data_IF_240521644552
#
_entry.id   IF_240521644552
#
_cell.length_a   1.000
_cell.length_b   1.000
_cell.length_c   1.000
_cell.angle_alpha   90.00
_cell.angle_beta   90.00
_cell.angle_gamma   90.00
#
_symmetry.space_group_name_H-M   'P 1'
#
loop_
_entity.id
_entity.type
_entity.pdbx_description
1 polymer ?
#
# COMPACT_ATOMS: atom_id res chain seq x y z
N UNK A 1 -16.16 35.16 11.38
CA UNK A 1 -16.62 36.50 10.59
C UNK A 1 -16.26 37.32 11.36
N UNK A 2 -15.04 38.09 10.61
CA UNK A 2 -15.14 39.88 11.12
C UNK A 2 -14.52 40.10 12.63
N UNK A 3 -13.26 41.12 12.69
CA UNK A 3 -13.03 41.97 11.91
C UNK A 3 -11.28 42.40 11.60
N UNK A 4 -11.50 43.35 10.62
CA UNK A 4 -10.50 44.06 10.14
C UNK A 4 -10.16 45.39 10.67
N UNK A 5 -8.96 45.79 10.55
CA UNK A 5 -7.90 47.10 11.20
C UNK A 5 -8.52 48.30 11.38
N UNK A 6 -7.92 49.06 12.67
CA UNK A 6 -7.34 50.46 12.16
C UNK A 6 -6.72 50.76 12.97
N UNK A 7 -5.07 50.68 13.19
CA UNK A 7 -4.46 52.19 12.82
C UNK A 7 -3.61 52.36 14.04
N UNK A 8 -2.27 52.79 13.77
CA UNK A 8 -1.67 54.01 13.80
C UNK A 8 0.05 53.91 14.12
N UNK A 9 0.70 54.24 12.98
CA UNK A 9 2.22 54.66 13.32
C UNK A 9 3.06 54.63 14.53
N UNK A 10 4.51 53.91 15.24
CA UNK A 10 5.02 54.69 15.21
C UNK A 10 6.34 53.78 15.75
N UNK A 11 7.53 53.28 14.93
CA UNK A 11 9.04 53.47 15.66
C UNK A 11 8.98 52.11 15.98
N UNK A 12 9.89 51.06 15.55
CA UNK A 12 10.72 50.06 16.73
C UNK A 12 10.67 48.64 16.29
N UNK A 13 11.80 48.26 15.90
CA UNK A 13 12.38 46.88 15.90
C UNK A 13 11.37 45.55 15.09
N UNK A 14 11.92 44.72 14.15
CA UNK A 14 11.44 43.50 13.27
C UNK A 14 11.62 42.60 15.00
N UNK A 15 10.72 42.35 15.35
CA UNK A 15 10.58 41.42 16.75
C UNK A 15 10.71 39.71 15.47
N UNK A 16 11.28 39.25 16.36
CA UNK A 16 12.35 38.03 15.73
C UNK A 16 10.90 37.09 15.47
N UNK A 17 10.78 36.15 14.28
CA UNK A 17 10.16 35.33 14.04
C UNK A 17 10.19 34.57 15.03
N UNK A 18 8.96 34.80 15.83
CA UNK A 18 8.66 33.46 16.96
C UNK A 18 8.12 32.81 16.11
N UNK A 19 9.13 31.34 15.76
CA UNK A 19 8.66 30.25 14.89
C UNK A 19 7.85 30.21 15.58
N UNK A 20 6.27 30.31 15.20
CA UNK A 20 5.17 29.36 15.38
C UNK A 20 5.38 28.09 15.60
N UNK A 21 6.15 27.44 17.23
CA UNK A 21 5.89 25.86 17.47
C UNK A 21 4.39 25.24 16.95
N UNK A 22 4.63 24.24 15.92
CA UNK A 22 3.28 23.61 14.98
C UNK A 22 2.20 22.93 16.99
N UNK A 23 1.32 23.71 16.75
CA UNK A 23 0.28 23.20 17.99
C UNK A 23 0.08 22.11 18.34
N UNK A 24 0.37 21.16 17.50
CA UNK A 24 0.28 19.18 17.11
C UNK A 24 1.27 19.38 16.35
N UNK A 25 1.72 17.52 16.46
CA UNK A 25 2.41 16.66 15.32
C UNK A 25 1.91 16.55 14.19
N UNK A 26 0.15 16.82 14.03
CA UNK A 26 -0.91 16.71 12.52
C UNK A 26 -0.32 17.82 12.27
N UNK A 27 -0.44 19.25 12.70
CA UNK A 27 -0.16 19.99 12.09
C UNK A 27 1.63 20.40 11.40
N UNK A 28 2.18 20.10 12.54
CA UNK A 28 3.40 20.13 11.97
C UNK A 28 4.08 19.77 10.56
N UNK A 29 3.33 18.45 10.38
CA UNK A 29 3.43 17.64 8.99
C UNK A 29 2.50 17.89 8.23
N UNK A 30 1.64 18.92 8.31
CA UNK A 30 0.76 19.70 7.04
C UNK A 30 -0.56 18.48 7.02
N UNK A 31 -0.74 17.68 8.19
CA UNK A 31 -1.17 16.50 8.64
C UNK A 31 -2.92 17.30 8.14
N UNK A 32 -3.54 16.25 8.01
CA UNK A 32 -5.12 16.18 7.92
C UNK A 32 -5.80 15.30 8.75
N UNK A 33 -6.50 15.29 9.68
CA UNK A 33 -7.81 14.20 9.96
C UNK A 33 -8.97 15.00 9.67
N UNK A 34 -9.65 14.24 9.46
CA UNK A 34 -10.83 14.43 8.59
C UNK A 34 -11.93 13.46 8.82
N UNK A 35 -13.39 13.49 9.49
CA UNK A 35 -14.32 12.06 9.39
C UNK A 35 -14.49 12.01 7.55
N UNK A 36 -14.70 11.04 7.41
CA UNK A 36 -15.04 10.28 6.11
C UNK A 36 -16.42 10.11 5.59
N UNK A 37 -17.24 10.14 6.78
CA UNK A 37 -18.84 10.59 6.55
C UNK A 37 -19.25 10.83 8.00
N UNK A 38 -20.64 11.67 7.60
CA UNK A 38 -21.88 11.99 8.11
C UNK A 38 -22.27 10.86 9.08
N UNK A 39 -22.45 9.63 8.01
CA UNK A 39 -23.27 8.23 8.64
C UNK A 39 -22.81 7.80 9.73
N UNK A 40 -21.35 7.60 9.29
CA UNK A 40 -20.20 6.87 10.49
C UNK A 40 -19.54 8.17 11.23
N UNK A 41 -19.90 8.77 12.24
CA UNK A 41 -19.18 9.75 12.93
C UNK A 41 -17.65 9.45 13.57
N UNK A 42 -17.26 8.30 13.85
CA UNK A 42 -16.19 7.61 14.50
C UNK A 42 -14.97 6.92 13.27
N UNK A 43 -15.32 7.34 12.44
CA UNK A 43 -14.61 6.92 10.93
C UNK A 43 -13.39 8.06 10.73
N UNK A 44 -12.38 7.88 10.41
CA UNK A 44 -11.60 9.24 10.09
C UNK A 44 -10.34 9.12 8.91
N UNK A 45 -10.06 9.57 8.38
CA UNK A 45 -8.64 9.79 7.60
C UNK A 45 -7.58 10.41 8.11
N UNK A 46 -6.62 10.02 8.04
CA UNK A 46 -5.55 10.65 8.59
C UNK A 46 -4.47 10.65 7.47
N UNK A 47 -3.89 11.76 6.80
CA UNK A 47 -2.94 12.39 6.29
C UNK A 47 -1.77 12.59 7.02
N UNK A 48 -0.62 12.37 6.83
CA UNK A 48 0.91 13.43 7.43
C UNK A 48 1.70 13.54 6.76
N UNK A 49 2.35 14.71 6.30
CA UNK A 49 3.52 14.53 5.36
C UNK A 49 4.77 13.90 5.65
N UNK A 50 5.04 13.56 4.74
CA UNK A 50 6.62 12.53 5.13
C UNK A 50 7.77 13.37 5.78
N UNK A 51 7.47 14.74 5.83
CA UNK A 51 8.43 16.01 6.30
C UNK A 51 7.84 17.18 6.12
N UNK A 52 8.00 18.28 6.96
CA UNK A 52 7.63 19.12 7.36
C UNK A 52 8.01 20.31 5.87
N UNK A 53 7.43 21.44 6.19
CA UNK A 53 7.48 22.10 4.80
C UNK A 53 8.63 23.12 5.73
N UNK A 54 9.75 23.71 4.96
CA UNK A 54 10.74 24.69 5.10
C UNK A 54 10.82 25.06 3.71
N UNK A 55 11.45 26.42 3.38
CA UNK A 55 11.94 27.41 2.30
C UNK A 55 13.04 26.57 1.63
N UNK A 56 14.21 25.91 2.68
CA UNK A 56 15.37 25.12 2.41
C UNK A 56 14.99 23.48 2.83
N UNK A 57 15.57 22.49 1.55
CA UNK A 57 15.18 21.15 1.70
C UNK A 57 16.09 21.02 3.06
N UNK A 58 17.16 21.27 3.29
CA UNK A 58 17.82 20.75 4.15
C UNK A 58 17.77 20.87 5.46
N UNK A 59 16.64 21.75 5.56
CA UNK A 59 16.02 22.54 7.01
C UNK A 59 14.39 21.34 7.37
N UNK A 60 14.37 20.69 6.18
CA UNK A 60 13.10 20.25 6.54
C UNK A 60 13.41 18.90 7.67
N UNK A 61 12.77 18.72 7.81
CA UNK A 61 12.30 17.56 9.17
C UNK A 61 11.71 16.02 8.74
N UNK A 62 12.15 15.26 8.55
CA UNK A 62 11.54 13.84 8.18
C UNK A 62 10.50 13.09 9.36
N UNK A 63 9.48 13.43 8.97
CA UNK A 63 8.69 12.18 9.60
C UNK A 63 9.18 11.01 10.38
N UNK A 64 9.54 10.72 11.59
CA UNK A 64 10.12 9.77 12.32
C UNK A 64 9.06 8.90 12.90
N UNK A 65 9.38 8.02 13.71
CA UNK A 65 8.65 6.85 14.63
C UNK A 65 8.19 8.19 15.63
N UNK A 66 9.04 8.64 16.02
CA UNK A 66 8.34 9.29 17.55
C UNK A 66 7.11 10.38 17.16
N UNK A 67 7.53 11.02 16.11
CA UNK A 67 6.55 12.11 15.57
C UNK A 67 5.36 11.55 15.19
N UNK A 68 5.15 10.42 14.74
CA UNK A 68 4.62 9.82 13.90
C UNK A 68 3.22 9.24 15.08
N UNK A 69 4.12 8.37 16.02
CA UNK A 69 3.48 7.87 17.43
C UNK A 69 2.80 9.15 17.95
N UNK A 70 2.98 10.38 18.58
CA UNK A 70 2.41 11.62 18.95
C UNK A 70 1.62 12.22 18.25
N UNK A 71 1.58 11.61 16.41
CA UNK A 71 0.27 12.16 16.12
C UNK A 71 -0.75 11.42 15.82
N UNK A 72 -0.50 10.01 15.83
CA UNK A 72 -1.25 9.31 16.30
C UNK A 72 -1.98 9.20 17.76
N UNK A 73 -1.52 9.84 19.02
CA UNK A 73 -1.76 9.76 20.21
C UNK A 73 -3.14 11.13 19.98
N UNK A 74 -2.98 12.08 19.18
CA UNK A 74 -3.97 13.38 19.05
C UNK A 74 -4.40 13.46 17.83
N UNK A 75 -5.05 11.51 17.75
CA UNK A 75 -6.18 11.36 17.36
C UNK A 75 -6.86 10.95 18.61
N UNK A 76 -6.87 11.14 19.82
CA UNK A 76 -7.22 10.49 20.76
C UNK A 76 -8.47 9.45 20.48
N UNK A 77 -7.61 8.39 20.52
CA UNK A 77 -8.19 7.20 20.15
C UNK A 77 -9.49 7.13 18.74
N UNK A 78 -9.69 7.84 18.06
CA UNK A 78 -10.45 7.77 16.89
C UNK A 78 -9.96 7.34 16.28
N UNK A 79 -11.22 5.95 15.75
CA UNK A 79 -10.72 5.09 14.64
C UNK A 79 -10.32 5.63 13.08
N UNK A 80 -9.68 5.45 12.87
CA UNK A 80 -8.98 5.79 11.54
C UNK A 80 -9.29 4.73 10.36
N UNK A 81 -10.02 5.03 9.10
CA UNK A 81 -9.99 3.91 8.08
C UNK A 81 -9.27 4.24 7.20
N UNK A 82 -8.76 5.22 6.55
CA UNK A 82 -7.42 5.39 6.09
C UNK A 82 -6.16 5.86 6.30
N UNK A 83 -5.09 5.97 6.59
CA UNK A 83 -3.85 6.87 7.03
C UNK A 83 -2.52 6.87 5.98
N UNK A 84 -2.49 7.98 5.51
CA UNK A 84 -1.50 8.23 4.62
C UNK A 84 -0.08 8.70 5.30
N UNK A 85 0.87 7.92 5.36
CA UNK A 85 2.23 8.94 6.04
C UNK A 85 3.36 8.35 4.98
N UNK A 86 3.74 8.96 3.95
CA UNK A 86 3.95 8.59 2.51
C UNK A 86 5.62 9.62 2.88
N UNK A 87 6.71 8.75 2.34
CA UNK A 87 8.12 9.69 2.33
C UNK A 87 8.79 10.08 3.44
N UNK A 88 8.33 9.59 4.54
CA UNK A 88 8.74 9.78 6.01
C UNK A 88 10.31 8.86 5.78
N UNK A 89 10.91 8.89 7.48
CA UNK A 89 11.70 8.26 7.94
C UNK A 89 11.01 6.96 8.88
N UNK A 90 9.86 6.35 8.50
CA UNK A 90 9.22 5.53 9.49
C UNK A 90 9.74 4.56 9.33
N UNK A 91 10.25 3.52 10.55
CA UNK A 91 10.35 2.22 10.47
C UNK A 91 9.02 1.02 11.32
N UNK A 92 9.70 -0.45 11.42
CA UNK A 92 8.59 -1.12 12.00
C UNK A 92 8.26 -0.59 13.34
N UNK A 93 8.95 0.28 13.86
CA UNK A 93 8.77 0.82 15.35
C UNK A 93 7.16 1.91 15.15
N UNK A 94 7.11 2.30 14.43
CA UNK A 94 6.12 3.27 13.86
C UNK A 94 4.66 2.67 13.69
N UNK A 95 4.69 1.21 13.68
CA UNK A 95 3.48 0.33 13.38
C UNK A 95 3.15 0.00 15.05
N UNK A 96 3.44 -0.17 15.78
CA UNK A 96 3.29 0.04 17.15
C UNK A 96 2.17 0.69 17.67
N UNK A 97 2.19 1.92 17.07
CA UNK A 97 1.48 3.07 17.30
C UNK A 97 0.10 2.94 17.16
N UNK A 98 -0.28 1.96 16.31
CA UNK A 98 -1.70 1.39 15.24
C UNK A 98 -2.04 0.59 16.12
N UNK A 99 -1.84 0.07 17.14
CA UNK A 99 -1.96 -1.28 17.64
C UNK A 99 -3.37 -0.67 18.47
N UNK A 100 -4.71 -1.43 17.92
CA UNK A 100 -5.91 -0.51 18.57
C UNK A 100 -6.86 -0.05 17.38
N UNK A 101 -6.01 0.28 16.61
CA UNK A 101 -7.10 0.82 14.81
C UNK A 101 -7.39 -0.05 14.24
N UNK A 102 -8.50 -0.84 15.28
CA UNK A 102 -9.26 -2.42 14.37
C UNK A 102 -10.16 -1.53 12.94
N UNK A 103 -10.54 -0.26 13.24
CA UNK A 103 -10.79 -0.16 11.59
C UNK A 103 -10.38 0.15 10.52
N UNK A 104 -9.04 0.33 10.64
CA UNK A 104 -8.59 0.75 9.60
C UNK A 104 -8.40 -0.10 8.51
N UNK A 105 -8.94 0.12 7.03
CA UNK A 105 -8.84 -0.19 5.97
C UNK A 105 -8.04 -0.03 4.69
N UNK A 106 -7.41 1.08 4.74
CA UNK A 106 -6.30 1.53 4.09
C UNK A 106 -5.02 1.69 4.51
N UNK A 107 -3.63 1.27 4.44
CA UNK A 107 -2.55 1.93 5.03
C UNK A 107 -1.31 2.41 3.79
N UNK A 108 -1.03 3.41 3.58
CA UNK A 108 -0.37 4.22 2.98
C UNK A 108 1.64 4.23 3.21
N UNK A 109 2.28 3.65 3.16
CA UNK A 109 3.54 3.91 3.86
C UNK A 109 4.72 4.05 2.60
N UNK A 110 4.41 4.33 1.20
CA UNK A 110 4.72 4.27 0.42
C UNK A 110 6.24 5.46 0.76
N UNK A 111 7.53 4.97 0.48
CA UNK A 111 8.58 5.62 0.28
C UNK A 111 8.86 5.64 1.37
N UNK A 112 8.92 5.29 2.26
CA UNK A 112 9.34 4.82 4.54
C UNK A 112 10.95 3.75 3.52
N UNK A 113 11.60 3.93 3.78
CA UNK A 113 12.89 3.47 3.08
C UNK A 113 13.50 2.30 4.68
N UNK A 114 12.50 2.20 5.18
CA UNK A 114 13.37 1.91 6.91
C UNK A 114 11.79 0.88 7.17
N UNK A 115 11.02 0.90 6.52
CA UNK A 115 9.99 -0.26 6.74
C UNK A 115 10.46 -1.63 6.39
N UNK A 116 10.42 -2.32 7.10
CA UNK A 116 11.03 -3.87 6.46
C UNK A 116 10.16 -5.43 7.03
N UNK A 117 10.40 -6.13 6.94
CA UNK A 117 9.42 -7.14 6.94
C UNK A 117 8.74 -7.47 8.36
N UNK A 118 9.78 -6.61 9.31
CA UNK A 118 9.45 -6.72 10.74
C UNK A 118 7.54 -5.68 11.32
N UNK A 119 7.90 -4.93 10.03
CA UNK A 119 6.72 -3.89 9.94
C UNK A 119 5.95 -4.34 9.45
N UNK A 120 5.75 -6.16 8.53
CA UNK A 120 4.62 -7.00 7.95
C UNK A 120 3.63 -7.65 9.19
N UNK A 121 4.69 -8.15 10.02
CA UNK A 121 4.72 -8.90 11.06
C UNK A 121 3.56 -8.11 12.17
N UNK A 122 4.02 -6.94 12.23
CA UNK A 122 3.13 -6.18 13.40
C UNK A 122 2.00 -5.13 12.40
N UNK A 123 2.50 -5.25 11.58
CA UNK A 123 0.70 -4.87 10.63
C UNK A 123 -0.26 -6.22 10.53
N UNK A 124 0.03 -7.34 10.31
CA UNK A 124 -0.84 -8.41 10.16
C UNK A 124 -1.26 -8.44 12.03
N UNK A 125 -0.50 -8.03 12.61
CA UNK A 125 -1.52 -8.60 14.41
C UNK A 125 -2.25 -7.19 14.80
N UNK A 126 -1.74 -6.34 14.43
CA UNK A 126 -2.61 -4.99 14.98
C UNK A 126 -3.59 -4.36 13.58
N UNK A 127 -3.78 -4.65 12.36
CA UNK A 127 -4.67 -4.51 10.90
C UNK A 127 -5.45 -5.42 10.42
N UNK A 128 -6.30 -6.26 11.33
CA UNK A 128 -7.12 -7.78 10.67
C UNK A 128 -7.99 -7.59 9.37
N UNK A 129 -8.48 -6.16 9.58
CA UNK A 129 -9.51 -5.72 8.54
C UNK A 129 -8.90 -5.27 7.34
N UNK A 130 -7.29 -5.36 7.38
CA UNK A 130 -6.57 -3.84 5.97
C UNK A 130 -7.07 -4.42 4.84
N UNK A 131 -7.59 -3.79 4.19
CA UNK A 131 -7.61 -3.89 2.84
C UNK A 131 -6.69 -3.78 1.16
N UNK A 132 -6.35 -2.38 1.87
CA UNK A 132 -5.05 -1.95 0.84
C UNK A 132 -3.92 -1.92 2.09
N UNK A 133 -2.55 -2.22 1.25
CA UNK A 133 -1.64 -1.66 1.90
C UNK A 133 -0.65 -1.40 0.62
N UNK A 134 0.34 -0.23 1.05
CA UNK A 134 0.80 0.22 -0.06
C UNK A 134 2.49 0.61 0.57
N UNK A 135 3.07 -0.27 0.35
CA UNK A 135 4.49 -0.60 0.70
C UNK A 135 5.58 -0.54 -0.66
N UNK A 136 5.17 0.92 -1.17
CA UNK A 136 6.09 1.02 -2.51
C UNK A 136 7.33 1.13 -2.18
N UNK A 137 8.32 1.17 -2.24
CA UNK A 137 9.96 1.88 -2.47
C UNK A 137 9.88 1.66 -0.89
N UNK A 138 9.68 0.08 -0.05
CA UNK A 138 9.84 0.33 1.05
C UNK A 138 10.92 -0.77 1.13
N UNK A 139 11.95 -1.52 2.21
CA UNK A 139 12.92 -2.24 2.38
C UNK A 139 12.17 -3.81 2.53
N UNK A 140 10.76 -4.02 2.29
CA UNK A 140 10.43 -5.49 2.46
C UNK A 140 10.95 -6.40 1.50
N UNK A 141 10.89 -7.51 2.00
CA UNK A 141 11.43 -8.57 0.89
C UNK A 141 9.89 -9.72 0.99
N UNK A 142 10.26 -10.92 -0.03
CA UNK A 142 9.28 -12.46 0.03
C UNK A 142 9.25 -12.69 1.57
N UNK A 143 10.07 -12.86 2.03
CA UNK A 143 10.20 -13.04 3.66
C UNK A 143 8.79 -12.73 4.53
N UNK A 144 9.04 -11.40 4.20
CA UNK A 144 7.80 -10.54 5.37
C UNK A 144 6.28 -10.45 4.61
N UNK A 145 6.32 -11.07 3.15
CA UNK A 145 4.99 -11.57 3.12
C UNK A 145 3.99 -12.47 3.44
N UNK A 146 4.95 -13.72 3.90
CA UNK A 146 4.25 -14.68 4.53
C UNK A 146 3.85 -14.22 6.07
N UNK A 147 3.79 -12.99 6.57
CA UNK A 147 3.11 -13.14 7.86
C UNK A 147 2.32 -12.02 7.50
N UNK A 148 1.84 -11.78 6.49
CA UNK A 148 0.35 -11.10 5.80
C UNK A 148 -0.75 -12.11 5.16
N UNK A 149 0.16 -13.34 5.47
CA UNK A 149 -1.09 -14.28 5.53
C UNK A 149 -2.70 -14.01 5.77
N UNK A 150 -2.78 -13.79 6.97
CA UNK A 150 -3.90 -13.59 7.95
C UNK A 150 -4.43 -12.55 7.71
N UNK A 151 -4.44 -11.62 6.85
CA UNK A 151 -5.13 -10.41 6.37
C UNK A 151 -6.06 -11.06 5.73
N UNK A 152 -7.14 -11.53 5.59
CA UNK A 152 -8.25 -12.05 4.58
C UNK A 152 -8.96 -10.71 4.10
N UNK A 153 -9.18 -10.20 4.71
CA UNK A 153 -9.96 -8.73 3.94
C UNK A 153 -8.79 -8.24 2.68
N UNK A 154 -7.52 -8.41 2.54
CA UNK A 154 -6.73 -8.26 2.04
C UNK A 154 -6.68 -7.80 0.42
N UNK A 155 -7.33 -6.41 -0.64
CA UNK A 155 -7.68 -6.79 -1.63
C UNK A 155 -6.58 -6.27 -2.68
N UNK A 156 -5.41 -5.38 -2.53
CA UNK A 156 -5.18 -4.68 -2.98
C UNK A 156 -3.40 -4.02 -2.16
N UNK A 157 -2.43 -4.91 -2.93
CA UNK A 157 -0.75 -4.96 -2.25
C UNK A 157 -0.02 -4.02 -3.62
N UNK A 158 0.58 -2.95 -2.98
CA UNK A 158 1.56 -2.32 -3.56
C UNK A 158 3.11 -2.90 -2.94
N UNK A 159 3.97 -3.25 -4.10
CA UNK A 159 5.38 -4.06 -3.42
C UNK A 159 6.16 -3.58 -4.60
N UNK A 160 5.90 -2.26 -5.28
CA UNK A 160 6.90 -1.56 -6.46
C UNK A 160 8.07 -0.94 -5.65
N UNK A 161 9.17 -1.17 -6.02
CA UNK A 161 10.62 -0.42 -5.47
C UNK A 161 10.49 -1.03 -3.96
N UNK A 162 10.37 -2.06 -4.15
CA UNK A 162 10.91 -3.41 -2.66
C UNK A 162 11.71 -4.50 -2.97
N UNK A 163 12.40 -5.25 -2.21
CA UNK A 163 12.94 -6.28 -2.21
C UNK A 163 11.90 -7.46 -2.60
N UNK A 164 10.49 -7.41 -2.81
CA UNK A 164 9.89 -8.30 -3.33
C UNK A 164 10.03 -8.58 -4.60
N UNK A 165 10.26 -10.28 -4.67
CA UNK A 165 10.24 -10.18 -6.31
C UNK A 165 8.66 -11.09 -6.68
N UNK A 166 8.72 -10.75 -8.34
CA UNK A 166 7.53 -11.22 -8.67
C UNK A 166 6.83 -13.03 -8.42
N UNK A 167 7.99 -13.64 -8.34
CA UNK A 167 7.80 -14.93 -8.08
C UNK A 167 7.21 -15.11 -6.84
N UNK A 168 8.14 -14.87 -5.56
CA UNK A 168 7.36 -14.21 -4.25
C UNK A 168 5.92 -14.22 -3.91
N UNK A 169 5.82 -12.95 -4.61
CA UNK A 169 4.64 -12.42 -4.56
C UNK A 169 3.25 -13.00 -5.39
N UNK A 170 3.79 -13.60 -6.21
CA UNK A 170 2.64 -15.03 -7.11
C UNK A 170 2.22 -16.03 -6.22
N UNK A 171 4.07 -16.67 -5.55
CA UNK A 171 3.53 -17.76 -4.68
C UNK A 171 2.83 -17.62 -3.56
N UNK A 172 2.62 -15.83 -2.46
CA UNK A 172 1.94 -15.19 -1.56
C UNK A 172 0.35 -15.11 -1.90
N UNK A 173 0.26 -14.50 -3.58
CA UNK A 173 -0.97 -14.45 -4.00
C UNK A 173 -1.66 -16.09 -3.95
N UNK A 174 -1.12 -16.75 -4.56
CA UNK A 174 -1.26 -18.32 -4.80
C UNK A 174 -1.90 -18.90 -3.01
N UNK A 175 -1.11 -18.43 -1.74
CA UNK A 175 -1.36 -18.92 -0.89
C UNK A 175 -2.51 -18.24 0.22
N UNK A 176 -2.92 -17.01 -0.41
CA UNK A 176 -3.41 -16.45 0.11
C UNK A 176 -5.05 -16.72 -0.42
N UNK A 177 -5.07 -17.52 -1.60
CA UNK A 177 -6.35 -18.29 -2.21
C UNK A 177 -6.51 -19.36 -0.99
N UNK A 178 -5.41 -20.43 -1.49
CA UNK A 178 -5.45 -21.70 -1.16
C UNK A 178 -5.73 -21.65 0.60
N UNK A 179 -5.19 -20.78 1.53
CA UNK A 179 -5.19 -20.78 2.80
C UNK A 179 -5.85 -19.71 3.48
N UNK A 180 -6.26 -18.67 2.89
CA UNK A 180 -7.00 -18.06 3.49
C UNK A 180 -8.73 -17.62 2.92
N UNK A 181 -8.63 -18.16 1.67
CA UNK A 181 -9.77 -18.35 0.95
C UNK A 181 -9.90 -17.02 -0.16
N UNK A 182 -8.89 -16.31 0.14
CA UNK A 182 -8.91 -14.48 -0.44
C UNK A 182 -8.75 -15.35 -2.00
N UNK A 183 -9.76 -15.34 -2.84
CA UNK A 183 -9.07 -15.17 -4.41
C UNK A 183 -9.23 -13.84 -4.80
N UNK A 184 -9.39 -12.40 -4.23
CA UNK A 184 -9.62 -11.39 -4.41
C UNK A 184 -8.49 -10.36 -4.22
N UNK A 185 -7.35 -10.89 -4.05
CA UNK A 185 -6.36 -9.98 -3.69
C UNK A 185 -5.84 -9.92 -5.36
N UNK A 186 -5.12 -8.59 -5.47
CA UNK A 186 -4.09 -7.92 -6.93
C UNK A 186 -3.39 -7.38 -5.94
N UNK A 187 -1.62 -7.99 -6.38
CA UNK A 187 -0.75 -7.48 -6.59
C UNK A 187 -0.24 -6.32 -7.11
N UNK A 188 0.58 -5.44 -7.40
CA UNK A 188 1.55 -4.48 -8.13
C UNK A 188 3.22 -4.88 -7.94
N UNK A 189 3.41 -5.32 -8.58
CA UNK A 189 5.06 -5.55 -8.97
C UNK A 189 5.83 -4.56 -9.73
N UNK A 190 6.83 -4.13 -9.44
CA UNK A 190 7.77 -3.53 -10.51
C UNK A 190 7.08 -3.08 -11.96
N UNK A 191 8.44 -2.44 -12.59
CA UNK A 191 8.32 -2.18 -13.59
C UNK A 191 8.71 -2.93 -14.60
N UNK A 192 8.04 -3.86 -15.67
CA UNK A 192 8.45 -4.55 -16.51
C UNK A 192 7.96 -6.00 -16.30
N UNK A 193 6.70 -6.35 -15.44
CA UNK A 193 6.33 -6.92 -14.49
C UNK A 193 5.11 -6.39 -14.66
N UNK A 194 3.50 -7.60 -14.96
CA UNK A 194 2.19 -7.05 -15.13
C UNK A 194 2.04 -7.66 -13.48
N UNK A 195 0.67 -6.60 -13.30
CA UNK A 195 0.13 -6.82 -12.00
C UNK A 195 -0.46 -8.29 -12.17
N UNK A 196 0.06 -8.89 -10.74
CA UNK A 196 -0.58 -9.98 -10.34
C UNK A 196 -2.46 -9.48 -10.06
N UNK A 197 -3.03 -9.87 -11.24
CA UNK A 197 -4.65 -9.55 -10.71
C UNK A 197 -5.14 -11.28 -9.96
N UNK A 198 -6.27 -10.45 -8.98
CA UNK A 198 -7.09 -11.55 -8.45
C UNK A 198 -7.31 -12.94 -9.10
N UNK A 199 -7.36 -13.47 -8.47
CA UNK A 199 -7.99 -15.26 -9.08
C UNK A 199 -8.99 -15.35 -9.50
N UNK A 200 -10.21 -14.78 -8.42
CA UNK A 200 -11.42 -14.76 -9.37
C UNK A 200 -11.88 -13.98 -10.25
N UNK A 201 -10.91 -12.75 -10.75
CA UNK A 201 -10.92 -12.11 -11.86
C UNK A 201 -10.62 -12.97 -13.41
N UNK A 202 -9.26 -13.27 -12.92
CA UNK A 202 -9.06 -14.55 -13.64
C UNK A 202 -9.99 -15.57 -14.00
N UNK A 203 -10.37 -16.03 -13.40
CA UNK A 203 -11.10 -17.18 -13.74
C UNK A 203 -12.74 -16.39 -14.34
N UNK A 204 -13.02 -15.06 -13.94
CA UNK A 204 -14.26 -14.60 -14.53
C UNK A 204 -13.98 -14.19 -15.80
N UNK A 205 -12.76 -13.90 -16.21
CA UNK A 205 -12.22 -13.83 -17.62
C UNK A 205 -12.13 -14.71 -18.59
N UNK A 206 -11.53 -16.32 -18.03
CA UNK A 206 -11.50 -17.28 -18.26
C UNK A 206 -12.95 -17.93 -19.38
N UNK A 207 -14.16 -17.85 -17.77
CA UNK A 207 -15.43 -18.23 -17.92
C UNK A 207 -15.96 -17.24 -19.43
N UNK A 208 -15.76 -15.90 -19.09
CA UNK A 208 -16.33 -14.87 -20.17
C UNK A 208 -15.88 -15.23 -21.45
N UNK A 209 -14.55 -15.45 -21.83
CA UNK A 209 -13.88 -15.85 -22.98
C UNK A 209 -15.05 -17.03 -23.56
N UNK A 210 -14.33 -18.00 -22.88
CA UNK A 210 -15.36 -19.42 -23.03
C UNK A 210 -17.03 -19.45 -23.61
N UNK A 211 -17.44 -18.62 -22.65
CA UNK A 211 -19.34 -17.90 -23.29
C UNK A 211 -18.94 -17.14 -24.90
N UNK A 212 -18.32 -16.39 -24.84
CA UNK A 212 -17.95 -15.57 -25.91
C UNK A 212 -17.68 -16.63 -26.94
N UNK A 213 -16.39 -17.30 -27.22
CA UNK A 213 -16.23 -18.57 -27.79
C UNK A 213 -17.72 -19.61 -28.17
N UNK A 214 -18.10 -20.27 -27.28
CA UNK A 214 -19.60 -20.70 -27.42
C UNK A 214 -20.50 -19.97 -28.74
N UNK A 215 -20.83 -18.70 -27.56
CA UNK A 215 -21.74 -18.16 -28.67
C UNK A 215 -21.43 -17.59 -30.22
N UNK A 216 -20.09 -17.93 -30.57
CA UNK A 216 -19.95 -17.73 -31.98
C UNK A 216 -19.13 -15.99 -31.94
N UNK A 217 -19.17 -15.29 -31.28
CA UNK A 217 -18.83 -13.84 -30.48
C UNK A 217 -17.07 -13.82 -30.68
N UNK A 218 -16.53 -14.74 -30.42
CA UNK A 218 -15.01 -14.71 -30.32
C UNK A 218 -14.47 -16.20 -30.98
N UNK A 219 -13.24 -15.82 -32.37
CA UNK A 219 -12.96 -17.13 -32.85
C UNK A 219 -11.85 -17.71 -32.03
N UNK A 220 -11.87 -18.92 -31.56
CA UNK A 220 -10.83 -19.15 -30.59
C UNK A 220 -9.46 -19.95 -31.52
N UNK A 221 -9.71 -19.88 -32.77
CA UNK A 221 -8.20 -19.53 -33.63
C UNK A 221 -8.12 -18.67 -34.04
N UNK A 222 -8.17 -17.09 -33.36
CA UNK A 222 -7.75 -15.83 -33.51
C UNK A 222 -6.69 -16.07 -33.46
N UNK A 223 -5.63 -16.00 -34.23
CA UNK A 223 -3.96 -15.85 -34.46
C UNK A 223 -4.47 -13.84 -34.95
N UNK A 224 -3.77 -13.41 -33.84
CA UNK A 224 -3.67 -12.31 -34.01
C UNK A 224 -2.88 -11.94 -35.49
N UNK A 225 -3.77 -10.86 -36.14
CA UNK A 225 -2.90 -11.00 -37.87
C UNK A 225 -2.10 -9.20 -38.15
N UNK A 226 -2.03 -8.38 -36.75
CA UNK A 226 -1.65 -7.78 -36.59
C UNK A 226 0.21 -7.66 -35.66
N UNK A 227 1.19 -7.98 -36.49
CA UNK A 227 2.36 -8.61 -35.76
C UNK A 227 3.39 -7.17 -35.87
N UNK A 228 2.85 -6.02 -36.32
CA UNK A 228 3.48 -4.89 -36.35
C UNK A 228 2.77 -4.05 -35.35
N UNK A 229 2.25 -3.77 -34.39
CA UNK A 229 2.44 -2.59 -33.50
C UNK A 229 3.24 -3.07 -32.49
N UNK A 230 4.22 -2.59 -33.02
CA UNK A 230 5.70 -2.51 -32.07
C UNK A 230 5.62 -1.97 -30.31
N UNK A 231 5.29 -2.74 -29.75
CA UNK A 231 4.99 -2.69 -28.19
C UNK A 231 6.81 -1.93 -28.16
N UNK A 232 6.36 -0.77 -27.18
CA UNK A 232 7.94 -0.35 -27.18
C UNK A 232 9.03 -0.98 -26.56
N UNK A 233 9.94 -1.71 -26.84
CA UNK A 233 10.87 -2.25 -26.35
C UNK A 233 11.16 -2.54 -24.43
N UNK A 234 10.38 -3.70 -24.32
CA UNK A 234 10.32 -4.06 -22.95
C UNK A 234 10.79 -5.29 -22.62
N UNK A 235 11.45 -5.57 -22.31
CA UNK A 235 12.11 -6.57 -21.28
C UNK A 235 11.92 -8.26 -21.68
N UNK A 236 12.86 -8.60 -22.35
CA UNK A 236 12.71 -10.29 -23.02
C UNK A 236 12.53 -11.40 -21.62
N UNK A 237 12.92 -11.14 -20.51
CA UNK A 237 12.73 -11.86 -19.45
C UNK A 237 11.74 -12.42 -19.00
N UNK A 238 10.68 -11.80 -19.15
CA UNK A 238 8.85 -12.12 -19.19
C UNK A 238 8.20 -12.92 -19.99
N UNK A 239 8.68 -13.14 -21.04
CA UNK A 239 8.24 -14.13 -21.96
C UNK A 239 9.08 -16.03 -22.08
N UNK A 240 10.00 -15.71 -20.99
CA UNK A 240 11.06 -17.25 -20.75
C UNK A 240 10.07 -17.26 -19.26
N UNK A 241 9.99 -16.48 -18.92
CA UNK A 241 8.90 -17.02 -17.67
C UNK A 241 7.57 -17.30 -17.30
N UNK A 242 6.79 -16.75 -18.34
CA UNK A 242 5.62 -17.29 -18.48
C UNK A 242 5.66 -18.97 -19.43
N UNK A 243 6.61 -18.98 -20.16
CA UNK A 243 6.70 -20.76 -20.62
C UNK A 243 6.76 -21.71 -19.69
N UNK A 244 7.60 -21.21 -18.35
CA UNK A 244 7.84 -22.38 -17.55
C UNK A 244 6.45 -22.16 -16.85
N UNK A 245 5.79 -20.98 -16.57
CA UNK A 245 4.81 -20.98 -15.83
C UNK A 245 3.57 -21.98 -16.53
N UNK A 246 3.74 -22.51 -17.42
CA UNK A 246 2.50 -23.58 -17.94
C UNK A 246 2.49 -24.98 -18.01
N UNK A 247 4.10 -25.37 -17.66
CA UNK A 247 4.58 -26.43 -17.56
C UNK A 247 4.37 -27.14 -16.00
N UNK A 248 4.84 -26.76 -14.83
CA UNK A 248 4.60 -27.15 -13.85
C UNK A 248 3.58 -27.42 -13.01
N UNK A 249 2.64 -27.95 -12.60
CA UNK A 249 1.19 -28.18 -11.61
C UNK A 249 1.52 -27.27 -10.40
N UNK A 250 0.94 -26.44 -9.99
CA UNK A 250 1.04 -25.45 -8.71
C UNK A 250 1.17 -25.89 -7.56
N UNK A 251 0.94 -27.20 -7.33
CA UNK A 251 0.43 -27.87 -6.13
C UNK A 251 1.81 -29.43 -6.53
N UNK A 252 2.68 -29.99 -6.22
CA UNK A 252 3.32 -31.37 -6.12
C UNK A 252 2.76 -31.85 -5.12
N UNK A 253 1.97 -33.11 -5.57
CA UNK A 253 1.34 -33.97 -5.14
C UNK A 253 2.91 -34.63 -3.98
N UNK A 254 2.50 -34.29 -3.17
CA UNK A 254 3.15 -35.56 -2.00
C UNK A 254 3.04 -36.52 -2.07
N UNK A 255 3.58 -37.37 -2.39
CA UNK A 255 3.90 -38.80 -2.51
C UNK A 255 3.80 -39.11 -1.03
N UNK A 256 2.42 -39.44 -0.70
CA UNK A 256 1.99 -40.33 1.20
C UNK A 256 1.93 -41.54 0.45
N UNK A 257 3.79 -42.28 0.40
CA UNK A 257 3.46 -43.68 1.28
C UNK A 257 4.16 -43.56 2.37
N UNK A 258 3.46 -43.92 3.31
CA UNK A 258 3.98 -44.67 4.65
C UNK A 258 3.27 -46.19 4.59
N UNK A 259 3.84 -47.19 4.59
CA UNK A 259 5.18 -47.53 4.61
C UNK A 259 6.16 -48.55 3.85
#
# INVERSE_FOLDING_TARGET
MKYILLSILLGFQPAFAETMTPSSMIEKYEGLLMQISKATPDIYYLLLRGETYEEKVEDREKLNDKDFALAIQETEGRQIYELRARKGALSHMAIDSLNGQTELRKLNLAGNRTIDDEACKKIAAYLPRLQSLNLYGTSVSDKGLIYLLDLQELRSLHVFDTKVTWNGANEFRAKMESISGNDDLEITVGHGTPPLGSIKHGAFLRATYQKNVDLGRLDPNYIDRYPEVKAEAGNKKYEEDLKNEITEPILKEEDNEIP
#
